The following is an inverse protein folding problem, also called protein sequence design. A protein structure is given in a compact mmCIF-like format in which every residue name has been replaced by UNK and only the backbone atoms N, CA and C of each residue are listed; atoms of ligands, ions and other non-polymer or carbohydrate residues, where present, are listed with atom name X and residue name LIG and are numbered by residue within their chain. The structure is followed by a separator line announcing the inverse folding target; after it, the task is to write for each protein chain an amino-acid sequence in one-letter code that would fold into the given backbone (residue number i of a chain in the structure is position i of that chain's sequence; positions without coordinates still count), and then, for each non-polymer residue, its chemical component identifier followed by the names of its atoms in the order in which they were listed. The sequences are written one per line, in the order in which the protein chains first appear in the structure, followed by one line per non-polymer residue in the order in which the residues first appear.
data_IF_471524687580
#
_entry.id   IF_471524687580
#
_cell.length_a   1.000
_cell.length_b   1.000
_cell.length_c   1.000
_cell.angle_alpha   90.00
_cell.angle_beta   90.00
_cell.angle_gamma   90.00
#
_symmetry.space_group_name_H-M   'P 1'
#
loop_
_entity.id
_entity.type
_entity.pdbx_description
1 polymer ?
#
# COMPACT_ATOMS: atom_id res chain seq x y z
N UNK A 1 19.82 -87.69 187.95
CA UNK A 1 19.16 -87.12 189.35
C UNK A 1 20.25 -86.48 190.13
N UNK A 2 19.51 -85.53 191.33
CA UNK A 2 18.29 -84.89 191.60
C UNK A 2 18.55 -83.33 191.78
N UNK A 3 18.35 -82.47 191.49
CA UNK A 3 18.99 -80.88 191.85
C UNK A 3 20.83 -81.21 191.94
N UNK A 4 21.15 -80.09 192.56
CA UNK A 4 20.96 -78.00 192.27
C UNK A 4 22.62 -77.86 191.66
N UNK A 5 23.35 -76.32 191.67
CA UNK A 5 21.81 -75.29 192.04
C UNK A 5 22.68 -74.14 190.90
N UNK A 6 21.44 -73.00 191.42
CA UNK A 6 21.31 -71.60 191.01
C UNK A 6 22.79 -71.04 190.97
N UNK A 7 22.14 -69.78 190.38
CA UNK A 7 22.87 -68.47 190.74
C UNK A 7 24.10 -67.42 189.63
N UNK A 8 23.13 -66.36 188.99
CA UNK A 8 23.67 -64.73 189.03
C UNK A 8 25.00 -64.49 187.99
N UNK A 9 25.02 -64.00 186.78
CA UNK A 9 26.16 -62.78 187.07
C UNK A 9 25.91 -62.33 185.12
N UNK A 10 25.70 -60.77 185.15
CA UNK A 10 26.82 -60.06 184.16
C UNK A 10 26.33 -60.30 182.28
N UNK A 11 26.93 -58.94 181.95
CA UNK A 11 26.61 -58.24 180.60
C UNK A 11 27.30 -58.24 179.54
N UNK A 12 27.05 -58.81 177.97
CA UNK A 12 27.86 -57.54 176.85
C UNK A 12 27.23 -57.84 175.89
N UNK A 13 27.68 -56.88 174.75
CA UNK A 13 26.34 -56.01 173.81
C UNK A 13 27.52 -56.21 172.07
N UNK A 14 28.73 -56.06 172.55
CA UNK A 14 29.54 -56.06 171.36
C UNK A 14 29.50 -56.63 170.15
N UNK A 15 28.81 -57.77 169.89
CA UNK A 15 28.59 -58.51 168.04
C UNK A 15 27.54 -58.49 167.72
N UNK A 16 26.67 -57.20 167.82
CA UNK A 16 25.89 -56.71 166.99
C UNK A 16 25.94 -55.66 165.93
N UNK A 17 26.84 -54.60 166.44
CA UNK A 17 26.95 -53.47 165.57
C UNK A 17 28.07 -53.58 164.28
N UNK A 18 28.86 -54.83 163.60
CA UNK A 18 29.76 -54.67 162.74
C UNK A 18 29.00 -55.53 161.82
N UNK A 19 28.00 -56.24 162.09
CA UNK A 19 27.34 -56.95 161.20
C UNK A 19 26.47 -56.23 160.11
N UNK A 20 25.94 -55.41 160.77
CA UNK A 20 24.78 -54.23 159.93
C UNK A 20 25.76 -53.47 159.10
N UNK A 21 26.84 -53.09 159.52
CA UNK A 21 27.61 -51.89 159.19
C UNK A 21 28.33 -52.79 157.78
N UNK A 22 28.67 -54.03 157.61
CA UNK A 22 29.21 -55.09 157.07
C UNK A 22 28.12 -55.20 155.61
N UNK A 23 26.93 -55.50 156.33
CA UNK A 23 25.64 -55.79 154.85
C UNK A 23 25.18 -54.72 154.16
N UNK A 24 25.13 -53.01 155.09
CA UNK A 24 24.65 -51.86 154.30
C UNK A 24 26.32 -51.37 153.41
N UNK A 25 27.50 -51.72 153.48
CA UNK A 25 28.30 -51.60 152.54
C UNK A 25 28.61 -52.41 151.41
N UNK A 26 28.18 -53.56 151.61
CA UNK A 26 27.35 -54.74 150.57
C UNK A 26 26.42 -53.83 149.39
N UNK A 27 25.55 -53.47 150.31
CA UNK A 27 24.36 -53.18 149.31
C UNK A 27 24.63 -51.76 148.45
N UNK A 28 25.19 -50.89 149.40
CA UNK A 28 26.13 -49.46 148.96
C UNK A 28 26.70 -50.07 147.80
N UNK A 29 27.80 -50.80 147.66
CA UNK A 29 29.03 -51.19 146.43
C UNK A 29 28.17 -52.32 145.13
N UNK A 30 27.23 -53.17 145.42
CA UNK A 30 26.21 -53.45 144.97
C UNK A 30 25.61 -51.94 143.89
N UNK A 31 24.80 -51.39 144.42
CA UNK A 31 24.31 -50.17 144.03
C UNK A 31 25.07 -49.53 143.07
N UNK A 32 26.25 -49.15 143.68
CA UNK A 32 27.28 -48.39 142.87
C UNK A 32 27.73 -49.49 141.79
N UNK A 33 27.72 -50.63 141.63
CA UNK A 33 28.26 -51.39 140.83
C UNK A 33 27.37 -51.60 139.98
N UNK A 34 26.37 -51.54 140.11
CA UNK A 34 24.93 -51.15 139.07
C UNK A 34 24.67 -50.22 138.21
N UNK A 35 24.92 -49.56 139.34
CA UNK A 35 24.79 -48.11 138.26
C UNK A 35 26.21 -48.07 137.57
N UNK A 36 27.62 -47.88 137.98
CA UNK A 36 28.12 -47.71 136.66
C UNK A 36 27.81 -48.97 135.44
N UNK A 37 27.68 -50.12 136.12
CA UNK A 37 27.60 -50.93 134.67
C UNK A 37 26.47 -50.34 133.72
N UNK A 38 24.98 -50.14 134.45
CA UNK A 38 24.24 -49.09 133.51
C UNK A 38 24.69 -47.96 133.11
N UNK A 39 25.99 -47.13 133.57
CA UNK A 39 26.23 -46.26 133.17
C UNK A 39 27.54 -46.47 131.44
N UNK A 40 27.75 -47.61 132.02
CA UNK A 40 28.83 -47.99 131.00
C UNK A 40 27.88 -49.14 129.91
N UNK A 41 27.05 -49.35 129.95
CA UNK A 41 25.75 -49.80 128.96
C UNK A 41 25.20 -48.83 128.00
N UNK A 42 24.32 -47.26 128.52
CA UNK A 42 24.24 -46.62 128.47
C UNK A 42 25.48 -46.02 127.38
N UNK A 43 26.46 -45.50 128.05
CA UNK A 43 27.63 -45.44 127.06
C UNK A 43 28.08 -45.97 125.97
N UNK A 44 28.03 -47.27 126.15
CA UNK A 44 28.49 -47.84 124.84
C UNK A 44 26.95 -47.62 123.27
N UNK A 45 25.73 -47.97 124.11
CA UNK A 45 24.76 -47.47 123.21
C UNK A 45 25.02 -45.96 122.79
N UNK A 46 24.90 -44.81 123.56
CA UNK A 46 25.47 -43.59 123.34
C UNK A 46 26.45 -43.51 121.83
N UNK A 47 27.49 -44.57 122.43
CA UNK A 47 28.96 -44.04 121.48
C UNK A 47 28.06 -44.75 120.05
N UNK A 48 27.67 -46.14 120.14
CA UNK A 48 27.40 -46.69 118.85
C UNK A 48 26.45 -45.87 118.07
N UNK A 49 25.19 -44.71 118.59
CA UNK A 49 24.40 -44.15 118.61
C UNK A 49 25.19 -42.95 117.66
N UNK A 50 26.03 -41.85 118.34
CA UNK A 50 27.14 -41.44 117.70
C UNK A 50 27.90 -41.42 116.17
N UNK A 51 28.43 -42.64 116.60
CA UNK A 51 28.82 -43.20 115.69
C UNK A 51 28.55 -43.73 114.70
N UNK A 52 27.29 -44.18 114.72
CA UNK A 52 26.16 -44.25 113.31
C UNK A 52 25.60 -43.00 113.04
N UNK A 53 24.86 -42.02 113.94
CA UNK A 53 24.74 -40.59 113.55
C UNK A 53 25.98 -39.66 112.24
N UNK A 54 27.25 -40.14 112.74
CA UNK A 54 28.57 -39.42 112.25
C UNK A 54 28.68 -40.15 110.88
N UNK A 55 28.21 -41.18 110.82
CA UNK A 55 28.39 -42.31 109.33
C UNK A 55 26.85 -41.66 108.97
N UNK A 56 25.57 -41.13 109.03
CA UNK A 56 24.35 -40.57 108.43
C UNK A 56 24.54 -39.50 108.42
N UNK A 57 25.32 -38.50 108.93
CA UNK A 57 25.66 -37.36 108.43
C UNK A 57 26.55 -37.16 107.26
N UNK A 58 27.69 -38.00 107.72
CA UNK A 58 28.78 -38.38 106.15
C UNK A 58 27.99 -38.26 104.90
N UNK A 59 26.97 -39.35 105.05
CA UNK A 59 26.52 -39.94 103.87
C UNK A 59 25.55 -39.34 103.65
N UNK A 60 24.85 -38.40 104.17
CA UNK A 60 23.70 -37.12 104.11
C UNK A 60 24.88 -36.06 103.16
N UNK A 61 25.59 -35.36 103.82
CA UNK A 61 26.46 -34.28 102.92
C UNK A 61 27.43 -35.16 102.09
N UNK A 62 27.61 -36.10 101.79
CA UNK A 62 27.93 -36.71 100.28
C UNK A 62 26.61 -36.69 99.74
N UNK A 63 25.58 -37.18 100.12
CA UNK A 63 24.38 -37.14 99.14
C UNK A 63 24.11 -35.86 98.30
N UNK A 64 24.50 -34.75 99.62
CA UNK A 64 23.99 -33.24 99.40
C UNK A 64 24.61 -32.76 97.86
N UNK A 65 26.20 -33.35 98.45
CA UNK A 65 27.69 -32.82 97.57
C UNK A 65 26.78 -33.54 96.19
N UNK A 66 26.51 -34.94 95.63
CA UNK A 66 26.10 -35.62 94.58
C UNK A 66 24.36 -34.63 94.12
N UNK A 67 24.02 -34.84 94.47
CA UNK A 67 22.90 -33.85 94.35
C UNK A 67 23.00 -32.39 93.83
N UNK A 68 23.88 -32.02 94.13
CA UNK A 68 24.04 -30.34 94.25
C UNK A 68 25.03 -30.62 92.68
N UNK A 69 25.88 -31.53 92.37
CA UNK A 69 26.56 -31.85 91.39
C UNK A 69 25.83 -32.21 90.27
N UNK A 70 25.00 -32.60 90.81
CA UNK A 70 23.82 -33.14 89.71
C UNK A 70 22.84 -32.04 89.34
N UNK A 71 22.67 -31.30 90.06
CA UNK A 71 21.87 -30.09 89.84
C UNK A 71 22.42 -28.98 89.02
N UNK A 72 23.94 -28.68 89.11
CA UNK A 72 25.32 -27.93 88.57
C UNK A 72 24.92 -28.58 86.86
N UNK A 73 24.96 -30.11 86.82
CA UNK A 73 24.83 -30.58 85.33
C UNK A 73 23.98 -30.37 85.03
N UNK A 74 22.52 -30.95 85.45
CA UNK A 74 21.48 -30.22 84.56
C UNK A 74 21.06 -29.22 84.09
N UNK A 75 21.72 -28.01 85.24
CA UNK A 75 21.47 -26.63 84.56
C UNK A 75 22.31 -26.29 83.50
N UNK A 76 23.80 -26.87 83.30
CA UNK A 76 24.36 -26.93 82.19
C UNK A 76 23.91 -27.41 80.85
N UNK A 77 23.33 -28.83 81.59
CA UNK A 77 22.42 -29.37 80.00
C UNK A 77 21.05 -28.87 79.54
N UNK A 78 20.63 -27.61 81.12
CA UNK A 78 19.96 -27.03 80.68
C UNK A 78 19.60 -25.63 79.41
N UNK A 79 20.98 -24.85 79.50
CA UNK A 79 21.27 -23.87 79.07
C UNK A 79 22.12 -24.26 77.48
N UNK A 80 22.55 -25.47 77.48
CA UNK A 80 23.01 -26.30 76.32
C UNK A 80 22.25 -26.49 75.31
N UNK A 81 20.90 -27.24 75.76
CA UNK A 81 19.84 -27.27 75.28
C UNK A 81 19.09 -26.01 74.93
N UNK A 82 18.63 -24.88 75.38
CA UNK A 82 18.27 -23.50 75.22
C UNK A 82 19.55 -22.81 73.89
N UNK A 83 20.52 -23.34 74.38
CA UNK A 83 21.46 -22.46 73.07
C UNK A 83 21.37 -23.30 71.58
N UNK A 84 21.01 -24.51 71.98
CA UNK A 84 20.61 -25.47 70.41
C UNK A 84 19.23 -25.04 70.05
N UNK A 85 18.57 -25.00 70.90
CA UNK A 85 17.15 -24.79 70.43
C UNK A 85 17.35 -23.03 69.46
N UNK A 86 17.91 -22.27 70.11
CA UNK A 86 18.11 -21.12 69.80
C UNK A 86 18.66 -21.08 68.07
N UNK A 87 20.10 -21.44 68.05
CA UNK A 87 20.56 -21.80 66.67
C UNK A 87 19.33 -22.92 65.73
N UNK A 88 18.87 -23.81 66.41
CA UNK A 88 17.59 -24.01 65.46
C UNK A 88 16.74 -23.23 65.05
N UNK A 89 16.46 -22.93 65.60
CA UNK A 89 15.45 -21.28 65.13
C UNK A 89 16.24 -20.46 64.42
N UNK A 90 17.31 -20.28 64.27
CA UNK A 90 17.99 -19.23 63.60
C UNK A 90 18.26 -20.21 62.23
N UNK A 91 18.57 -21.37 62.28
CA UNK A 91 18.62 -22.18 60.92
C UNK A 91 17.12 -22.23 60.41
N UNK A 92 16.40 -22.35 60.61
CA UNK A 92 14.61 -22.94 59.93
C UNK A 92 14.52 -21.39 59.47
N UNK A 93 14.90 -20.19 60.09
CA UNK A 93 14.22 -18.74 59.36
C UNK A 93 15.44 -18.93 58.36
N UNK A 94 16.49 -19.08 58.07
CA UNK A 94 17.58 -19.02 56.95
C UNK A 94 17.19 -19.62 56.08
N UNK A 95 16.47 -20.96 56.57
CA UNK A 95 16.25 -21.69 55.37
C UNK A 95 14.50 -21.24 54.95
N UNK A 96 13.89 -20.75 55.53
CA UNK A 96 12.55 -20.19 55.06
C UNK A 96 13.29 -18.44 54.80
N UNK A 97 14.21 -18.19 54.40
CA UNK A 97 14.88 -17.16 53.67
C UNK A 97 14.72 -18.06 52.27
N UNK A 98 15.62 -18.64 52.15
CA UNK A 98 16.59 -19.39 51.24
C UNK A 98 15.76 -19.87 50.45
N UNK A 99 14.52 -20.67 50.98
CA UNK A 99 13.31 -21.46 49.72
C UNK A 99 12.61 -19.97 49.47
N UNK A 100 12.36 -18.67 50.11
CA UNK A 100 11.60 -17.61 49.52
C UNK A 100 12.50 -16.87 48.17
N UNK A 101 13.58 -16.92 48.21
CA UNK A 101 14.32 -16.03 47.66
C UNK A 101 15.18 -16.90 46.15
N UNK A 102 15.27 -18.25 47.08
CA UNK A 102 15.20 -19.30 45.43
C UNK A 102 13.73 -19.18 44.80
N UNK A 103 12.31 -19.36 45.95
CA UNK A 103 11.32 -18.87 45.36
C UNK A 103 11.36 -18.26 43.82
N UNK A 104 11.57 -16.70 44.69
CA UNK A 104 11.95 -15.52 43.82
C UNK A 104 12.28 -15.67 42.76
N UNK A 105 13.58 -15.82 42.62
CA UNK A 105 14.63 -16.17 41.78
C UNK A 105 13.87 -17.17 40.78
N UNK A 106 13.33 -18.23 40.79
CA UNK A 106 12.66 -19.57 39.92
C UNK A 106 11.96 -18.62 39.27
N UNK A 107 10.53 -17.75 39.76
CA UNK A 107 9.30 -16.88 38.98
C UNK A 107 10.50 -15.61 38.26
N UNK A 108 11.49 -15.45 38.82
CA UNK A 108 12.21 -14.15 37.54
C UNK A 108 12.83 -14.47 36.35
N UNK A 109 13.43 -16.06 36.80
CA UNK A 109 13.85 -16.75 35.69
C UNK A 109 12.67 -17.46 34.18
N UNK A 110 11.92 -18.02 34.59
CA UNK A 110 10.67 -18.01 34.16
C UNK A 110 9.96 -17.16 33.37
N UNK A 111 9.89 -15.96 34.03
CA UNK A 111 9.23 -14.02 33.59
C UNK A 111 10.26 -14.02 31.69
N UNK A 112 11.87 -14.30 32.71
CA UNK A 112 12.70 -13.63 31.82
C UNK A 112 13.13 -14.67 30.50
N UNK A 113 12.80 -15.69 30.72
CA UNK A 113 12.86 -16.61 29.72
C UNK A 113 11.80 -16.87 28.79
N UNK A 114 10.28 -16.72 29.03
CA UNK A 114 9.16 -16.02 28.42
C UNK A 114 9.17 -14.65 27.74
N UNK A 115 9.75 -13.27 28.11
CA UNK A 115 10.23 -12.42 27.12
C UNK A 115 11.48 -12.21 26.40
N UNK A 116 12.51 -13.29 27.04
CA UNK A 116 13.35 -13.82 25.99
C UNK A 116 12.50 -14.35 24.34
N UNK A 117 11.82 -15.23 24.97
CA UNK A 117 10.78 -15.88 23.42
C UNK A 117 10.23 -15.31 22.89
N UNK A 118 9.54 -14.32 23.36
CA UNK A 118 8.55 -13.47 22.84
C UNK A 118 9.74 -12.43 21.89
N UNK A 119 10.41 -11.92 22.77
CA UNK A 119 11.37 -11.14 21.86
C UNK A 119 11.91 -11.81 20.78
N UNK A 120 12.32 -13.19 20.89
CA UNK A 120 13.04 -13.82 19.45
C UNK A 120 11.83 -14.47 18.75
N UNK A 121 10.89 -14.49 18.86
CA UNK A 121 9.36 -14.39 17.84
C UNK A 121 9.58 -13.14 16.99
N UNK A 122 8.68 -12.39 17.80
CA UNK A 122 8.98 -10.59 17.52
C UNK A 122 10.21 -10.43 16.37
N UNK A 123 11.35 -10.78 16.23
CA UNK A 123 12.69 -10.64 15.73
C UNK A 123 12.79 -11.31 14.36
N UNK A 124 12.32 -12.45 14.50
CA UNK A 124 11.99 -13.19 13.55
C UNK A 124 11.29 -13.04 12.49
N UNK A 125 9.89 -12.34 13.80
CA UNK A 125 8.41 -11.67 12.53
C UNK A 125 9.18 -10.63 11.97
N UNK A 126 10.05 -9.46 12.44
CA UNK A 126 10.65 -8.64 11.52
C UNK A 126 11.55 -8.46 10.77
N UNK A 127 12.54 -10.12 10.81
CA UNK A 127 13.66 -9.75 9.43
C UNK A 127 12.61 -10.80 8.26
N UNK A 128 11.94 -11.56 8.75
CA UNK A 128 10.87 -11.61 7.21
C UNK A 128 9.70 -10.96 6.95
N UNK A 129 9.25 -9.91 7.51
CA UNK A 129 8.79 -8.82 6.74
C UNK A 129 9.61 -7.67 6.51
N UNK A 130 10.86 -7.49 7.02
CA UNK A 130 11.68 -6.67 6.26
C UNK A 130 12.73 -7.48 4.98
N UNK A 131 12.94 -9.26 4.69
CA UNK A 131 12.82 -9.58 3.73
C UNK A 131 12.03 -9.48 2.18
N UNK A 132 10.76 -9.68 2.98
CA UNK A 132 9.65 -9.32 2.10
C UNK A 132 9.14 -7.78 1.54
N UNK A 133 9.89 -6.73 1.99
CA UNK A 133 9.43 -5.34 1.63
C UNK A 133 10.64 -5.31 0.57
N UNK A 134 12.24 -5.67 0.79
CA UNK A 134 13.22 -6.44 0.24
C UNK A 134 12.84 -6.46 -0.96
N UNK A 135 12.77 -7.52 -1.18
CA UNK A 135 11.85 -8.21 -2.44
C UNK A 135 10.86 -7.70 -3.53
N UNK A 136 10.02 -6.95 -2.59
CA UNK A 136 8.81 -5.95 -3.35
C UNK A 136 9.47 -4.57 -3.44
N UNK A 137 10.32 -3.90 -2.83
CA UNK A 137 11.12 -3.18 -3.83
C UNK A 137 12.28 -2.84 -4.59
N UNK A 138 12.79 -4.39 -4.73
CA UNK A 138 13.91 -5.05 -6.10
C UNK A 138 12.83 -5.19 -7.43
N UNK A 139 11.48 -5.23 -6.64
CA UNK A 139 10.24 -6.00 -7.76
C UNK A 139 9.51 -4.26 -8.86
N UNK A 140 9.99 -3.51 -7.85
CA UNK A 140 9.55 -1.88 -8.10
C UNK A 140 10.16 -1.35 -8.72
N UNK A 141 11.70 -1.48 -8.56
CA UNK A 141 12.48 -0.53 -8.97
C UNK A 141 13.30 -1.50 -10.59
N UNK A 142 12.61 -2.88 -10.77
CA UNK A 142 12.74 -3.44 -11.95
C UNK A 142 11.44 -2.98 -12.71
N UNK A 143 10.31 -2.74 -12.32
CA UNK A 143 9.05 -2.31 -12.96
C UNK A 143 9.56 -0.83 -13.50
N UNK A 144 9.59 0.06 -12.40
CA UNK A 144 10.32 1.24 -12.96
C UNK A 144 11.74 1.63 -14.12
N UNK A 145 12.57 0.48 -13.62
CA UNK A 145 13.59 0.58 -15.02
C UNK A 145 12.89 0.12 -16.51
N UNK A 146 12.02 -0.96 -16.37
CA UNK A 146 11.48 -1.23 -17.67
C UNK A 146 10.41 -0.49 -18.25
N UNK A 147 9.64 0.79 -17.10
CA UNK A 147 8.74 1.59 -18.03
C UNK A 147 9.44 2.86 -18.22
N UNK A 148 10.56 3.05 -17.79
CA UNK A 148 11.66 4.29 -17.90
C UNK A 148 12.00 3.51 -19.68
N UNK A 149 12.84 2.49 -19.91
CA UNK A 149 12.72 2.15 -21.04
C UNK A 149 11.91 2.11 -21.94
N UNK A 150 10.38 1.99 -21.84
CA UNK A 150 9.28 1.98 -23.30
C UNK A 150 9.20 3.34 -23.28
N UNK A 151 9.27 3.99 -22.25
CA UNK A 151 8.86 5.56 -22.31
C UNK A 151 10.30 6.31 -23.24
N UNK A 152 11.31 5.79 -23.08
CA UNK A 152 12.28 6.30 -24.03
C UNK A 152 12.29 5.69 -25.45
N UNK A 153 11.54 4.69 -25.31
CA UNK A 153 11.58 3.85 -26.93
C UNK A 153 10.44 4.88 -27.53
N UNK A 154 9.38 4.98 -26.95
CA UNK A 154 8.21 5.50 -27.08
C UNK A 154 8.67 6.97 -27.89
N UNK A 155 9.24 8.31 -27.00
CA UNK A 155 9.55 8.94 -27.38
C UNK A 155 10.43 9.25 -28.64
N UNK A 156 11.66 8.35 -28.47
CA UNK A 156 11.80 7.84 -30.00
C UNK A 156 11.32 7.84 -31.29
N UNK A 157 9.97 7.16 -31.13
CA UNK A 157 9.10 6.86 -32.01
C UNK A 157 8.52 8.15 -32.65
N UNK A 158 8.09 8.93 -31.00
CA UNK A 158 7.17 9.74 -31.94
C UNK A 158 8.14 11.09 -32.09
N UNK A 159 9.44 11.26 -31.90
CA UNK A 159 9.99 12.58 -32.94
C UNK A 159 10.22 12.08 -34.27
N UNK A 160 10.91 10.54 -34.62
CA UNK A 160 10.86 9.48 -35.89
C UNK A 160 9.14 9.96 -36.83
N UNK A 161 8.69 10.41 -35.75
CA UNK A 161 6.87 10.06 -36.65
C UNK A 161 6.71 11.19 -36.57
N UNK A 162 6.94 12.48 -36.23
CA UNK A 162 7.23 13.43 -35.96
C UNK A 162 7.52 14.18 -37.31
N UNK A 163 8.76 13.99 -37.46
CA UNK A 163 9.44 14.30 -38.39
C UNK A 163 9.25 13.97 -40.07
N UNK A 164 8.82 12.47 -39.33
CA UNK A 164 8.16 11.73 -41.12
C UNK A 164 7.00 13.14 -40.82
N UNK A 165 6.05 13.22 -40.69
CA UNK A 165 4.69 13.88 -40.65
C UNK A 165 5.42 15.56 -41.27
N UNK A 166 6.47 16.16 -40.85
CA UNK A 166 6.76 17.37 -41.19
C UNK A 166 7.61 17.52 -42.65
N UNK A 167 8.01 16.27 -42.74
CA UNK A 167 8.58 15.93 -44.11
C UNK A 167 7.51 15.36 -45.25
N UNK A 168 6.46 14.99 -45.05
CA UNK A 168 5.51 15.32 -45.68
C UNK A 168 4.18 16.09 -46.31
N UNK A 169 4.13 17.03 -45.08
CA UNK A 169 3.61 18.34 -45.38
C UNK A 169 4.13 19.09 -46.20
N UNK A 170 6.09 19.00 -45.71
CA UNK A 170 6.64 19.78 -46.93
C UNK A 170 6.53 19.39 -48.43
N UNK A 171 6.36 18.23 -48.38
CA UNK A 171 6.90 17.35 -49.83
C UNK A 171 5.46 17.80 -50.83
N UNK A 172 3.85 17.73 -49.54
CA UNK A 172 2.56 17.63 -50.19
C UNK A 172 2.73 19.31 -50.50
N UNK A 173 3.07 19.83 -49.79
CA UNK A 173 2.84 21.36 -49.96
C UNK A 173 3.76 21.96 -50.96
N UNK A 174 4.76 21.66 -51.59
CA UNK A 174 5.59 21.48 -52.74
C UNK A 174 5.17 21.21 -53.81
N UNK A 175 4.63 19.91 -53.88
CA UNK A 175 4.26 19.63 -55.15
C UNK A 175 2.42 20.00 -55.04
N UNK A 176 1.35 20.58 -53.88
CA UNK A 176 0.40 21.38 -54.50
C UNK A 176 0.88 22.90 -55.11
N UNK A 177 2.12 23.40 -54.88
CA UNK A 177 2.26 24.74 -55.15
C UNK A 177 2.81 24.27 -56.79
N UNK A 178 3.72 23.18 -57.04
CA UNK A 178 4.19 23.09 -58.62
C UNK A 178 2.51 22.69 -58.95
N UNK A 179 1.89 21.98 -58.68
CA UNK A 179 0.40 21.71 -59.54
C UNK A 179 -0.15 23.14 -59.22
N UNK A 180 -0.67 23.93 -58.85
CA UNK A 180 -1.08 25.45 -58.79
C UNK A 180 -0.34 25.87 -59.87
N UNK A 181 0.96 26.37 -59.99
CA UNK A 181 1.37 27.09 -61.02
C UNK A 181 1.16 26.38 -62.40
N UNK A 182 1.33 24.92 -62.52
CA UNK A 182 0.92 24.59 -63.80
C UNK A 182 -0.47 24.65 -64.55
N UNK A 183 -1.62 24.57 -63.54
CA UNK A 183 -3.05 25.28 -63.39
C UNK A 183 -2.81 26.72 -64.19
N UNK A 184 -2.22 27.55 -63.32
CA UNK A 184 -2.55 29.21 -63.77
C UNK A 184 -1.50 29.47 -65.00
N UNK A 185 -0.80 28.54 -65.47
CA UNK A 185 0.07 28.85 -66.83
C UNK A 185 -0.42 28.34 -67.65
N UNK A 186 -1.45 26.97 -67.41
CA UNK A 186 -2.03 26.28 -68.97
C UNK A 186 -3.49 27.79 -68.75
N UNK A 187 -4.05 27.71 -67.98
CA UNK A 187 -5.12 28.81 -68.01
C UNK A 187 -4.70 30.06 -68.50
N UNK A 188 -3.90 30.55 -68.60
CA UNK A 188 -2.81 31.62 -69.06
C UNK A 188 -3.34 31.70 -70.67
N UNK A 189 -2.29 30.63 -70.87
CA UNK A 189 -1.88 30.41 -72.45
C UNK A 189 -3.20 29.87 -73.14
N UNK A 190 -4.49 29.22 -72.82
CA UNK A 190 -5.74 29.06 -73.04
C UNK A 190 -6.23 30.42 -72.94
N UNK A 191 -6.79 31.12 -71.85
CA UNK A 191 -7.68 32.41 -72.55
C UNK A 191 -6.84 32.79 -73.74
N UNK A 192 -5.40 32.98 -73.63
CA UNK A 192 -4.79 33.81 -74.26
C UNK A 192 -5.00 33.21 -75.70
N UNK A 193 -4.61 32.25 -76.42
CA UNK A 193 -5.09 31.90 -77.63
C UNK A 193 -6.96 31.98 -78.09
N UNK A 194 -7.39 31.81 -76.85
CA UNK A 194 -8.91 31.94 -77.48
C UNK A 194 -9.58 33.29 -77.63
N UNK A 195 -8.64 34.36 -76.73
CA UNK A 195 -8.92 35.56 -77.13
C UNK A 195 -8.43 36.28 -77.92
N UNK A 196 -7.96 35.67 -78.37
CA UNK A 196 -6.68 36.02 -80.45
C UNK A 196 -7.86 35.08 -81.46
N UNK A 197 -8.21 34.30 -81.04
CA UNK A 197 -8.94 33.65 -82.41
C UNK A 197 -10.51 34.72 -82.12
N UNK A 198 -10.82 34.74 -81.32
CA UNK A 198 -12.37 35.32 -81.46
C UNK A 198 -11.62 36.87 -81.18
N UNK A 199 -10.80 37.57 -81.35
CA UNK A 199 -11.01 38.84 -81.03
C UNK A 199 -11.90 39.81 -81.87
N UNK A 200 -11.62 39.34 -83.11
CA UNK A 200 -12.50 40.17 -84.50
C UNK A 200 -13.91 39.63 -84.46
N UNK A 201 -14.50 38.21 -83.31
CA UNK A 201 -15.60 38.21 -83.90
C UNK A 201 -16.98 38.84 -82.64
N UNK A 202 -17.85 39.58 -82.95
CA UNK A 202 -19.02 40.61 -82.17
C UNK A 202 -19.40 39.74 -81.28
N UNK A 203 -20.09 38.80 -81.55
CA UNK A 203 -21.15 37.71 -80.60
C UNK A 203 -20.65 37.30 -80.12
N UNK A 204 -19.29 36.71 -79.75
CA UNK A 204 -18.54 36.18 -78.73
C UNK A 204 -17.65 36.67 -77.87
N UNK A 205 -17.97 36.75 -76.36
CA UNK A 205 -16.95 37.94 -74.99
C UNK A 205 -16.22 36.97 -74.16
N UNK A 206 -15.13 37.50 -74.25
CA UNK A 206 -14.36 37.07 -73.17
C UNK A 206 -14.12 37.73 -71.96
N UNK A 207 -15.25 36.74 -70.69
CA UNK A 207 -15.23 37.95 -69.74
C UNK A 207 -14.75 36.43 -68.57
N UNK A 208 -13.47 37.74 -67.90
CA UNK A 208 -12.68 36.52 -66.67
C UNK A 208 -12.42 35.35 -67.35
N UNK A 209 -13.05 34.22 -66.75
CA UNK A 209 -12.33 32.35 -67.36
C UNK A 209 -13.54 32.15 -68.05
N UNK A 210 -14.25 33.30 -68.29
CA UNK A 210 -15.61 32.38 -69.80
C UNK A 210 -15.97 33.08 -71.29
N UNK A 211 -15.76 32.13 -71.86
CA UNK A 211 -16.51 32.42 -73.07
C UNK A 211 -18.18 32.60 -73.48
N UNK A 212 -18.72 34.16 -73.28
CA UNK A 212 -20.41 34.08 -73.59
C UNK A 212 -20.77 34.06 -75.14
N UNK A 213 -21.13 33.23 -75.07
CA UNK A 213 -21.77 33.42 -76.69
C UNK A 213 -23.40 33.95 -76.63
N UNK A 214 -23.96 34.78 -77.53
CA UNK A 214 -25.05 34.91 -77.66
C UNK A 214 -26.03 33.86 -78.25
N UNK A 215 -27.07 33.09 -77.64
CA UNK A 215 -28.10 32.18 -77.74
C UNK A 215 -28.22 32.41 -79.39
N UNK A 216 -28.52 33.30 -79.83
CA UNK A 216 -29.25 33.78 -81.11
C UNK A 216 -28.46 33.23 -82.13
N UNK A 217 -26.98 33.47 -82.06
CA UNK A 217 -26.09 32.92 -83.20
C UNK A 217 -25.80 31.47 -83.19
N UNK A 218 -25.88 30.52 -82.04
CA UNK A 218 -26.29 29.43 -81.45
C UNK A 218 -27.56 28.44 -81.77
N UNK A 219 -28.64 29.34 -81.57
CA UNK A 219 -29.89 28.40 -81.48
C UNK A 219 -30.92 29.87 -81.93
N UNK A 220 -32.07 29.08 -82.98
CA UNK A 220 -33.03 29.66 -82.97
C UNK A 220 -33.87 30.39 -81.59
N UNK A 221 -34.45 31.02 -81.82
CA UNK A 221 -35.72 31.65 -80.39
C UNK A 221 -36.39 30.29 -80.45
N UNK A 222 -36.63 29.99 -79.05
CA UNK A 222 -37.26 29.24 -78.42
C UNK A 222 -36.72 27.68 -78.56
N UNK A 223 -35.87 27.28 -79.32
CA UNK A 223 -35.14 25.94 -79.41
C UNK A 223 -33.93 25.90 -79.08
N UNK A 224 -33.42 24.61 -78.94
CA UNK A 224 -32.03 24.23 -78.65
C UNK A 224 -31.31 23.64 -80.09
N UNK A 225 -31.80 23.36 -81.56
CA UNK A 225 -31.09 22.76 -82.60
C UNK A 225 -30.64 23.59 -82.83
N UNK A 226 -28.90 23.40 -82.83
CA UNK A 226 -27.85 24.22 -83.43
C UNK A 226 -28.08 24.96 -84.77
N UNK A 227 -27.59 25.85 -84.79
CA UNK A 227 -27.77 26.72 -86.05
C UNK A 227 -26.00 26.43 -86.74
N UNK A 228 -26.08 26.34 -87.88
CA UNK A 228 -24.65 26.00 -88.82
C UNK A 228 -23.79 27.15 -88.43
N UNK A 229 -23.93 28.31 -87.96
CA UNK A 229 -23.13 29.38 -87.83
C UNK A 229 -22.54 29.62 -86.42
N UNK A 230 -23.74 29.03 -85.46
CA UNK A 230 -22.96 28.67 -84.33
C UNK A 230 -22.49 27.27 -84.59
N UNK A 231 -22.23 26.51 -85.20
CA UNK A 231 -21.28 25.07 -85.17
C UNK A 231 -20.33 25.68 -85.71
N UNK A 232 -19.47 26.72 -86.45
CA UNK A 232 -18.62 27.26 -86.97
C UNK A 232 -17.90 27.80 -85.92
N UNK A 233 -18.55 28.52 -85.09
CA UNK A 233 -17.89 29.34 -83.89
C UNK A 233 -17.21 27.90 -83.02
N UNK A 234 -18.18 27.53 -82.64
CA UNK A 234 -17.73 25.83 -81.15
C UNK A 234 -16.76 24.96 -82.31
N UNK A 235 -16.80 24.96 -83.67
CA UNK A 235 -15.39 24.13 -84.17
C UNK A 235 -14.24 24.97 -84.09
N UNK A 236 -14.46 26.20 -84.27
CA UNK A 236 -12.97 27.16 -83.85
C UNK A 236 -12.61 26.99 -82.03
N UNK A 237 -13.40 26.70 -81.66
CA UNK A 237 -13.15 27.02 -79.79
C UNK A 237 -12.90 25.38 -79.70
N UNK A 238 -13.38 24.47 -80.44
CA UNK A 238 -12.60 22.62 -80.08
C UNK A 238 -11.53 22.85 -80.75
N UNK A 239 -10.92 23.34 -82.03
CA UNK A 239 -10.17 23.44 -82.57
C UNK A 239 -8.51 23.60 -81.71
N UNK A 240 -9.02 24.95 -81.03
CA UNK A 240 -7.95 25.83 -80.35
C UNK A 240 -7.83 24.71 -78.87
N UNK A 241 -9.05 24.43 -77.92
CA UNK A 241 -9.28 23.35 -77.12
C UNK A 241 -8.06 21.98 -77.74
N UNK A 242 -8.41 21.45 -78.90
CA UNK A 242 -7.83 20.38 -79.33
C UNK A 242 -6.17 20.07 -79.56
N UNK A 243 -6.10 21.36 -79.32
CA UNK A 243 -4.36 21.82 -79.87
C UNK A 243 -3.57 22.35 -78.43
N UNK A 244 -4.70 22.57 -77.56
CA UNK A 244 -4.13 22.83 -76.07
C UNK A 244 -4.04 21.55 -75.22
N UNK A 245 -5.07 20.68 -75.16
CA UNK A 245 -5.19 19.53 -74.66
C UNK A 245 -4.55 18.62 -75.08
N UNK A 246 -3.76 19.01 -76.44
CA UNK A 246 -2.89 18.08 -76.61
C UNK A 246 -1.12 18.11 -76.07
N UNK A 247 -1.29 19.34 -75.07
CA UNK A 247 -0.11 20.12 -74.17
C UNK A 247 -0.27 19.43 -72.73
N UNK A 248 -1.40 18.91 -72.30
CA UNK A 248 -1.82 19.14 -71.21
C UNK A 248 -1.12 17.48 -71.05
N UNK A 249 -0.47 17.30 -69.30
CA UNK A 249 -0.97 16.37 -68.26
C UNK A 249 -2.12 15.85 -68.49
N UNK A 250 -2.04 14.23 -68.72
CA UNK A 250 -3.47 13.79 -68.85
C UNK A 250 -4.53 13.32 -67.55
N UNK A 251 -3.25 13.58 -66.04
CA UNK A 251 -3.89 13.85 -64.87
C UNK A 251 -4.28 15.14 -64.49
N UNK A 252 -4.47 15.92 -65.42
CA UNK A 252 -4.86 17.68 -65.09
C UNK A 252 -6.47 17.76 -65.06
N UNK A 253 -7.02 17.72 -63.47
CA UNK A 253 -8.34 17.76 -63.46
C UNK A 253 -9.46 18.70 -64.70
N UNK A 254 -8.89 19.51 -65.37
CA UNK A 254 -9.64 20.24 -66.17
C UNK A 254 -10.78 19.96 -66.63
N UNK A 255 -12.22 20.90 -66.78
CA UNK A 255 -13.08 20.42 -67.79
C UNK A 255 -13.72 21.41 -68.02
N UNK A 256 -14.32 21.81 -68.98
CA UNK A 256 -15.27 23.16 -69.54
C UNK A 256 -16.80 22.55 -69.67
N UNK A 257 -17.19 23.27 -68.35
CA UNK A 257 -18.45 23.59 -68.03
C UNK A 257 -19.28 24.67 -68.88
N UNK A 258 -20.23 24.18 -69.48
CA UNK A 258 -20.93 24.90 -70.47
C UNK A 258 -22.25 25.04 -69.93
N UNK A 259 -22.78 26.11 -69.35
CA UNK A 259 -23.58 27.25 -68.77
C UNK A 259 -24.96 27.31 -69.88
N UNK A 260 -26.01 26.96 -69.75
CA UNK A 260 -27.11 27.58 -70.28
C UNK A 260 -27.87 28.69 -69.68
N UNK A 261 -28.00 29.90 -70.21
CA UNK A 261 -29.04 30.33 -69.17
C UNK A 261 -30.16 31.22 -70.40
N UNK A 262 -31.25 32.20 -70.02
CA UNK A 262 -32.29 32.06 -70.45
C UNK A 262 -32.63 33.67 -70.30
N UNK A 263 -33.39 34.59 -70.59
CA UNK A 263 -33.77 35.32 -69.87
C UNK A 263 -35.22 35.72 -69.35
N UNK A 264 -35.75 36.46 -68.71
CA UNK A 264 -37.08 36.79 -67.41
C UNK A 264 -37.94 35.96 -67.89
N UNK A 265 -38.30 36.26 -69.31
CA UNK A 265 -39.58 35.65 -70.38
C UNK A 265 -39.85 34.38 -69.85
N UNK A 266 -41.19 33.74 -69.71
CA UNK A 266 -41.44 32.12 -69.42
C UNK A 266 -41.03 31.76 -71.00
N UNK A 267 -40.57 30.79 -71.74
CA UNK A 267 -40.11 30.03 -72.44
C UNK A 267 -41.93 29.08 -72.86
N UNK A 268 -42.02 29.42 -74.05
CA UNK A 268 -43.65 28.55 -74.15
C UNK A 268 -43.45 28.10 -75.64
N UNK A 269 -43.91 26.26 -75.64
CA UNK A 269 -43.87 25.28 -76.71
C UNK A 269 -43.17 24.16 -75.91
N UNK A 270 -42.27 24.10 -76.50
CA UNK A 270 -41.20 22.49 -76.56
C UNK A 270 -40.82 22.75 -75.55
N UNK A 271 -41.01 23.19 -74.27
CA UNK A 271 -39.77 23.51 -73.27
C UNK A 271 -40.50 23.51 -72.37
N UNK A 272 -41.12 22.91 -71.08
CA UNK A 272 -42.12 23.43 -70.24
C UNK A 272 -41.68 24.51 -68.78
N UNK A 273 -40.14 24.69 -68.91
CA UNK A 273 -39.73 25.87 -68.09
C UNK A 273 -38.29 26.39 -68.87
N UNK A 274 -37.47 27.46 -68.52
CA UNK A 274 -36.10 28.41 -68.56
C UNK A 274 -34.79 27.22 -68.24
N UNK A 275 -35.74 26.10 -67.21
CA UNK A 275 -34.68 25.16 -66.49
C UNK A 275 -34.49 24.09 -67.47
N UNK A 276 -35.50 23.55 -68.37
CA UNK A 276 -35.32 22.72 -69.33
C UNK A 276 -34.98 23.40 -70.84
N UNK A 277 -35.13 23.95 -71.10
CA UNK A 277 -34.49 25.34 -72.53
C UNK A 277 -33.10 25.48 -72.10
N UNK A 278 -32.68 25.95 -71.11
CA UNK A 278 -30.88 26.37 -70.48
C UNK A 278 -29.98 25.11 -70.60
N UNK A 279 -31.17 24.07 -69.65
CA UNK A 279 -29.85 22.54 -69.90
C UNK A 279 -29.76 22.13 -71.44
N UNK A 280 -31.26 21.65 -72.13
CA UNK A 280 -31.19 21.54 -73.58
C UNK A 280 -30.45 21.90 -74.28
N UNK A 281 -30.28 23.26 -73.93
CA UNK A 281 -28.94 24.19 -75.06
C UNK A 281 -27.42 23.90 -74.86
N UNK A 282 -27.21 23.78 -73.43
CA UNK A 282 -25.89 23.32 -72.84
C UNK A 282 -25.73 22.27 -73.05
N UNK A 283 -26.36 20.93 -72.74
CA UNK A 283 -26.27 19.70 -73.58
C UNK A 283 -25.96 19.63 -74.61
N UNK A 284 -26.83 20.54 -75.66
CA UNK A 284 -26.65 20.22 -77.13
C UNK A 284 -25.17 20.78 -77.48
N UNK A 285 -24.35 21.78 -77.19
CA UNK A 285 -23.39 21.76 -77.27
C UNK A 285 -22.55 21.36 -76.87
N UNK A 286 -22.66 20.90 -75.86
CA UNK A 286 -21.84 19.53 -75.36
C UNK A 286 -21.75 18.19 -76.23
N UNK A 287 -22.56 17.77 -76.69
CA UNK A 287 -23.04 16.79 -77.47
C UNK A 287 -22.12 17.39 -78.73
N UNK A 288 -22.29 18.30 -79.73
CA UNK A 288 -21.72 19.31 -80.37
C UNK A 288 -20.17 18.65 -80.44
N UNK A 289 -19.63 19.24 -79.08
CA UNK A 289 -18.20 19.54 -78.71
C UNK A 289 -17.60 18.03 -79.09
N UNK A 290 -18.86 16.97 -78.14
CA UNK A 290 -18.26 15.45 -78.21
C UNK A 290 -17.88 14.66 -79.63
N UNK A 291 -18.55 15.32 -80.59
CA UNK A 291 -18.74 15.43 -82.03
C UNK A 291 -17.34 15.51 -82.68
N UNK A 292 -17.09 16.85 -82.35
CA UNK A 292 -15.44 17.63 -82.43
C UNK A 292 -14.65 17.17 -81.68
N UNK A 293 -14.16 15.59 -81.46
CA UNK A 293 -13.45 15.10 -80.63
C UNK A 293 -13.02 15.83 -79.06
N UNK A 294 -13.96 16.57 -78.47
CA UNK A 294 -13.93 16.97 -76.84
C UNK A 294 -13.76 15.63 -76.38
N UNK A 295 -12.93 15.09 -75.81
CA UNK A 295 -13.45 14.11 -74.66
C UNK A 295 -14.57 14.13 -73.84
N UNK A 296 -15.97 13.39 -74.00
CA UNK A 296 -16.84 13.52 -72.65
C UNK A 296 -16.49 13.98 -71.05
N UNK A 297 -15.54 12.98 -70.62
CA UNK A 297 -15.43 13.66 -69.30
C UNK A 297 -14.54 14.75 -69.59
N UNK A 298 -14.21 15.56 -70.08
CA UNK A 298 -13.58 16.76 -69.82
C UNK A 298 -15.21 18.22 -70.38
N UNK A 299 -15.97 17.94 -70.14
CA UNK A 299 -17.40 18.55 -70.21
C UNK A 299 -18.56 17.94 -69.25
N UNK A 300 -18.82 19.36 -69.02
CA UNK A 300 -20.20 19.51 -67.97
C UNK A 300 -21.31 20.36 -68.91
N UNK A 301 -22.81 19.87 -68.56
CA UNK A 301 -23.76 20.65 -69.24
C UNK A 301 -24.63 21.45 -67.90
N UNK A 302 -24.62 22.59 -67.88
CA UNK A 302 -25.39 22.92 -66.49
C UNK A 302 -26.39 23.94 -67.35
N UNK A 303 -27.97 24.25 -66.67
CA UNK A 303 -28.68 25.03 -67.27
C UNK A 303 -28.81 26.02 -66.07
N UNK A 304 -29.07 27.12 -65.79
CA UNK A 304 -29.09 27.97 -65.07
C UNK A 304 -30.43 28.88 -65.04
N UNK A 305 -30.78 28.93 -66.14
CA UNK A 305 -32.34 29.74 -66.19
C UNK A 305 -31.89 31.32 -66.50
N UNK A 306 -32.96 31.53 -66.11
CA UNK A 306 -32.70 33.52 -65.83
C UNK A 306 -32.60 33.71 -64.35
N UNK A 307 -32.28 32.74 -63.46
CA UNK A 307 -31.81 33.19 -62.29
C UNK A 307 -30.14 33.75 -62.09
N UNK A 308 -29.83 34.14 -63.44
CA UNK A 308 -28.10 34.24 -63.18
C UNK A 308 -27.66 35.21 -64.63
N UNK A 309 -28.84 36.51 -64.29
CA UNK A 309 -28.72 37.50 -65.15
C UNK A 309 -27.32 37.98 -65.29
N UNK A 310 -27.10 38.65 -66.71
CA UNK A 310 -25.61 39.77 -66.45
C UNK A 310 -26.30 41.03 -66.24
N UNK A 311 -27.62 41.31 -67.05
CA UNK A 311 -28.04 42.52 -67.25
C UNK A 311 -29.49 42.31 -66.78
N UNK A 312 -29.78 43.01 -65.10
CA UNK A 312 -30.99 42.77 -64.54
C UNK A 312 -31.93 44.05 -64.84
N UNK A 313 -31.85 44.84 -65.99
CA UNK A 313 -32.69 45.63 -66.74
C UNK A 313 -33.91 45.11 -67.54
N UNK A 314 -34.66 46.06 -67.50
CA UNK A 314 -35.97 45.07 -67.90
C UNK A 314 -36.49 45.77 -69.92
N UNK A 315 -35.85 45.36 -70.24
CA UNK A 315 -35.50 45.44 -71.88
C UNK A 315 -35.05 44.81 -72.93
N UNK A 316 -35.34 44.93 -74.21
CA UNK A 316 -34.86 43.85 -75.21
C UNK A 316 -33.61 43.28 -75.65
N UNK A 317 -32.66 44.14 -75.88
CA UNK A 317 -31.09 43.98 -75.03
C UNK A 317 -30.72 43.37 -74.19
N UNK A 318 -31.00 43.49 -72.96
CA UNK A 318 -31.06 42.82 -71.52
C UNK A 318 -31.16 41.75 -71.84
N UNK A 319 -32.56 41.43 -72.12
CA UNK A 319 -32.94 40.03 -72.80
C UNK A 319 -32.37 38.81 -73.25
N UNK A 320 -31.58 39.86 -74.40
CA UNK A 320 -30.59 39.53 -75.49
C UNK A 320 -29.55 39.02 -75.00
N UNK A 321 -28.99 39.51 -74.17
CA UNK A 321 -27.55 39.68 -73.17
C UNK A 321 -28.09 38.19 -72.28
N UNK A 322 -28.98 38.41 -71.83
CA UNK A 322 -28.96 37.18 -70.81
C UNK A 322 -29.27 35.72 -71.58
N UNK A 323 -30.15 35.72 -72.94
CA UNK A 323 -29.97 34.84 -73.31
C UNK A 323 -28.44 34.26 -74.13
N UNK A 324 -27.72 33.54 -73.29
CA UNK A 324 -26.64 32.97 -73.77
C UNK A 324 -26.10 31.32 -73.34
N UNK A 325 -25.13 31.06 -74.29
CA UNK A 325 -24.36 30.03 -73.64
C UNK A 325 -22.70 30.25 -73.18
N UNK A 326 -22.57 30.02 -71.50
CA UNK A 326 -21.13 30.17 -71.32
C UNK A 326 -20.28 28.82 -71.40
N UNK A 327 -18.93 29.17 -71.58
CA UNK A 327 -18.28 27.88 -71.44
C UNK A 327 -17.04 28.67 -70.91
N UNK A 328 -17.01 28.51 -69.99
CA UNK A 328 -16.06 28.48 -68.13
C UNK A 328 -15.00 27.20 -68.48
N UNK A 329 -13.69 27.30 -68.08
CA UNK A 329 -12.93 26.52 -67.60
C UNK A 329 -12.78 26.14 -65.75
N UNK A 330 -12.84 25.07 -65.77
CA UNK A 330 -12.64 24.85 -64.21
C UNK A 330 -11.73 23.50 -64.02
N UNK A 331 -10.78 23.54 -63.03
CA UNK A 331 -10.59 22.21 -62.33
C UNK A 331 -11.94 21.41 -61.40
N UNK A 332 -11.44 20.04 -61.26
CA UNK A 332 -13.11 19.60 -60.41
C UNK A 332 -12.27 18.46 -59.58
#
# INVERSE_FOLDING_TARGET
MRRRRDSLSEFNVWPAFTDALGGLVMVLIFLITVFVITEVLIGREMMGKETAIGQLQRIISHLEGLAGDADKEAARLRSRMQGLESTVSERDKLLAQLRNERAALSADKSKAEQTATSAQEQAALLSTRAERLAAELERLNRALAANQQDLAQRDSVIVQQKGRIEALDSALKKKLLERVEELEKYASDFFGRLREVFANNPDIKVVGDRFVFQSEVLFASGEATLSASGGGDLDKFAAVYRQLAAKLPPDLPVIIEVQGHTDRVPVRGRFPSNWELSTARAQQVVNYLIQQGIPPQRLAAVGMAEYHPIDPADNADAYRRNRRIELKITSR
#
